data_IF_429061309462
#
_entry.id   IF_429061309462
#
_cell.length_a   1.000
_cell.length_b   1.000
_cell.length_c   1.000
_cell.angle_alpha   90.00
_cell.angle_beta   90.00
_cell.angle_gamma   90.00
#
_symmetry.space_group_name_H-M   'P 1'
#
loop_
_entity.id
_entity.type
_entity.pdbx_description
1 polymer ?
#
# COMPACT_ATOMS: atom_id res chain seq x y z
N UNK A 1 4.76 25.22 1.33
CA UNK A 1 3.45 24.73 1.72
C UNK A 1 3.40 24.27 3.56
N UNK A 2 2.45 24.64 3.32
CA UNK A 2 1.95 24.81 4.85
C UNK A 2 2.67 23.62 6.23
N UNK A 3 2.73 23.50 7.08
CA UNK A 3 3.89 22.49 7.86
C UNK A 3 2.51 22.08 8.63
N UNK A 4 1.45 22.14 8.88
CA UNK A 4 0.36 21.38 9.33
C UNK A 4 -0.09 20.32 8.06
N UNK A 5 -0.86 20.72 6.84
CA UNK A 5 -0.91 19.85 5.83
C UNK A 5 -0.13 18.21 5.82
N UNK A 6 1.21 18.87 5.98
CA UNK A 6 2.11 17.46 5.71
C UNK A 6 2.06 16.75 6.54
N UNK A 7 2.23 16.56 8.02
CA UNK A 7 1.35 15.94 8.92
C UNK A 7 0.45 15.15 9.06
N UNK A 8 -0.87 16.02 8.62
CA UNK A 8 -2.18 15.25 8.47
C UNK A 8 -2.09 14.49 7.30
N UNK A 9 -1.31 14.38 5.88
CA UNK A 9 -1.18 13.43 5.06
C UNK A 9 -0.36 12.35 5.01
N UNK A 10 0.31 12.52 5.75
CA UNK A 10 1.48 10.90 6.71
C UNK A 10 0.36 10.48 7.35
N UNK A 11 -0.40 10.61 7.98
CA UNK A 11 -1.03 10.12 8.86
C UNK A 11 -2.28 9.51 8.52
N UNK A 12 -2.97 10.38 7.41
CA UNK A 12 -4.98 9.83 7.36
C UNK A 12 -4.52 9.40 5.88
N UNK A 13 -5.79 8.32 5.81
CA UNK A 13 -5.14 7.64 4.49
C UNK A 13 -6.41 9.01 3.49
N UNK A 14 -6.25 8.90 1.95
CA UNK A 14 -6.82 9.70 1.26
C UNK A 14 -8.58 9.35 0.87
N UNK A 15 -9.08 9.93 1.40
CA UNK A 15 -10.53 9.32 1.26
C UNK A 15 -11.11 8.81 -0.12
N UNK A 16 -11.75 8.02 0.30
CA UNK A 16 -12.65 6.85 -1.07
C UNK A 16 -11.28 5.81 -1.86
N UNK A 17 -10.37 5.42 -0.60
CA UNK A 17 -9.45 4.48 -0.63
C UNK A 17 -10.28 2.98 -0.45
N UNK A 18 -10.37 1.98 -1.50
CA UNK A 18 -10.59 0.49 -1.25
C UNK A 18 -9.28 -0.43 -0.93
N UNK A 19 -9.20 -0.50 0.76
CA UNK A 19 -8.65 -2.04 1.13
C UNK A 19 -9.28 -3.33 1.25
N UNK A 20 -8.70 -4.20 0.85
CA UNK A 20 -8.88 -5.37 1.01
C UNK A 20 -8.07 -6.65 0.56
N UNK A 21 -8.13 -8.04 0.72
CA UNK A 21 -7.57 -8.82 0.76
C UNK A 21 -7.65 -9.68 -1.15
N UNK A 22 -6.58 -10.20 -1.41
CA UNK A 22 -6.92 -11.10 -2.49
C UNK A 22 -6.23 -12.47 -1.62
N UNK A 23 -6.58 -13.66 -1.88
CA UNK A 23 -5.81 -15.27 -2.00
C UNK A 23 -4.95 -15.37 -2.79
N UNK A 24 -3.49 -14.92 -2.63
CA UNK A 24 -2.51 -15.62 -3.57
C UNK A 24 -2.09 -17.27 -3.46
N UNK A 25 -2.00 -17.98 -4.79
CA UNK A 25 -1.70 -19.21 -4.66
C UNK A 25 -0.91 -19.74 -3.73
N UNK A 26 -0.12 -19.41 -2.88
CA UNK A 26 0.34 -19.96 -1.69
C UNK A 26 -0.66 -20.17 -0.19
N UNK A 27 -1.88 -20.05 -0.88
CA UNK A 27 -3.22 -19.27 0.49
C UNK A 27 -2.78 -18.58 1.53
N UNK A 28 -1.76 -17.03 0.95
CA UNK A 28 -1.67 -16.29 2.22
C UNK A 28 -2.39 -15.05 1.58
N UNK A 29 -2.94 -14.50 2.50
CA UNK A 29 -3.96 -13.34 2.23
C UNK A 29 -3.06 -11.69 1.88
N UNK A 30 -2.98 -11.36 0.57
CA UNK A 30 -2.33 -10.22 0.04
C UNK A 30 -3.80 -8.86 0.33
N UNK A 31 -3.24 -8.36 1.53
CA UNK A 31 -3.78 -6.62 1.50
C UNK A 31 -3.24 -5.54 0.36
N UNK A 32 -4.37 -5.04 -0.68
CA UNK A 32 -3.91 -4.20 -1.24
C UNK A 32 -5.00 -3.11 -1.01
N UNK A 33 -4.90 -1.71 -1.67
CA UNK A 33 -4.70 -0.46 -1.26
C UNK A 33 -5.21 0.12 -2.56
N UNK A 34 -6.10 0.35 -3.45
CA UNK A 34 -6.42 1.31 -4.39
C UNK A 34 -7.29 2.88 -3.84
N UNK A 35 -6.91 3.19 -4.81
CA UNK A 35 -6.83 4.81 -4.63
C UNK A 35 -7.59 5.48 -6.06
N UNK A 36 -8.88 6.39 -6.39
CA UNK A 36 -8.86 7.11 -7.90
C UNK A 36 -9.05 8.16 -7.25
N UNK A 37 -8.61 9.48 -8.14
CA UNK A 37 -8.52 10.54 -8.11
C UNK A 37 -10.15 10.96 -8.15
N UNK A 38 -10.56 12.38 -8.24
CA UNK A 38 -12.14 12.58 -8.32
C UNK A 38 -11.50 13.27 -9.74
N UNK A 39 -12.58 13.02 -10.92
CA UNK A 39 -12.30 13.39 -12.33
C UNK A 39 -11.80 12.67 -13.40
N UNK A 40 -11.27 13.75 -14.11
CA UNK A 40 -10.42 12.52 -15.28
C UNK A 40 -9.47 12.32 -14.88
N UNK A 41 -9.01 10.48 -15.16
CA UNK A 41 -7.73 9.78 -14.39
C UNK A 41 -6.71 9.59 -16.03
N UNK A 42 -5.52 10.32 -15.16
CA UNK A 42 -4.61 10.34 -16.41
C UNK A 42 -3.60 9.45 -16.57
N UNK A 43 -3.72 8.34 -15.48
CA UNK A 43 -2.44 7.19 -15.54
C UNK A 43 -2.81 6.30 -14.09
N UNK A 44 -2.65 5.76 -14.05
CA UNK A 44 -2.55 4.49 -12.98
C UNK A 44 -0.74 4.30 -12.40
N UNK A 45 -0.45 4.98 -11.15
CA UNK A 45 0.82 4.63 -10.38
C UNK A 45 0.89 2.83 -9.56
N UNK A 46 1.71 2.16 -9.48
CA UNK A 46 1.90 1.16 -8.65
C UNK A 46 2.79 1.69 -7.11
N UNK A 47 2.09 2.12 -6.02
CA UNK A 47 3.22 2.11 -5.31
C UNK A 47 3.99 0.40 -4.78
N UNK A 48 4.85 0.64 -4.91
CA UNK A 48 5.71 -0.64 -4.24
C UNK A 48 6.55 -0.15 -3.08
N UNK A 49 6.74 -1.01 -1.84
CA UNK A 49 7.49 -0.30 -0.96
C UNK A 49 8.32 -0.94 -0.96
N UNK A 50 9.61 -0.95 0.18
CA UNK A 50 10.83 -1.50 0.29
C UNK A 50 10.50 -2.52 1.75
N UNK A 51 11.35 -2.98 1.64
CA UNK A 51 11.66 -3.90 3.04
C UNK A 51 10.98 -3.62 4.49
N UNK A 52 10.34 -4.02 4.91
CA UNK A 52 9.71 -3.75 6.62
C UNK A 52 8.54 -2.82 6.70
N UNK A 53 8.29 -2.35 5.26
CA UNK A 53 7.47 -0.96 4.69
C UNK A 53 6.17 -1.45 4.50
N UNK A 54 5.21 -0.33 4.63
CA UNK A 54 3.72 -1.03 5.12
C UNK A 54 2.56 0.03 3.82
N UNK A 55 1.51 -0.07 3.08
CA UNK A 55 1.00 0.80 2.78
C UNK A 55 0.57 2.14 3.46
N UNK A 56 0.33 2.33 4.72
CA UNK A 56 -0.03 3.46 5.81
C UNK A 56 1.30 4.70 6.04
N UNK A 57 2.73 3.79 5.30
CA UNK A 57 3.70 5.12 5.23
C UNK A 57 3.59 5.48 3.80
N UNK A 58 2.89 5.41 3.30
CA UNK A 58 3.14 6.09 1.32
C UNK A 58 1.52 6.86 1.81
N UNK A 59 0.82 7.18 2.60
CA UNK A 59 -0.49 7.76 2.71
C UNK A 59 0.20 9.45 2.02
N UNK A 60 0.77 9.84 2.06
CA UNK A 60 1.87 11.44 1.76
C UNK A 60 1.71 11.33 0.16
N UNK A 61 2.42 9.91 -0.25
CA UNK A 61 2.88 9.78 -1.55
C UNK A 61 1.35 9.79 -2.25
N UNK A 62 0.73 8.78 -1.66
CA UNK A 62 -0.57 9.03 -2.22
C UNK A 62 -1.09 9.83 -2.70
N UNK A 63 -2.16 10.46 -1.69
CA UNK A 63 -2.14 12.06 -1.92
C UNK A 63 -1.38 12.52 -2.82
N UNK A 64 -0.12 12.84 -2.89
CA UNK A 64 0.26 13.37 -4.27
C UNK A 64 0.61 12.91 -5.91
N UNK A 65 -0.17 11.63 -5.58
CA UNK A 65 -0.13 11.39 -6.68
C UNK A 65 -1.78 11.43 -7.28
N UNK A 66 -2.34 11.30 -6.56
CA UNK A 66 -4.40 11.80 -6.54
C UNK A 66 -4.17 13.19 -6.49
N UNK A 67 -3.54 14.16 -6.24
CA UNK A 67 -3.43 15.79 -6.66
C UNK A 67 -3.27 15.68 -7.95
N UNK A 68 -1.93 15.10 -8.72
CA UNK A 68 -1.38 14.62 -9.80
C UNK A 68 -2.80 13.95 -11.08
N UNK A 69 -4.21 13.73 -10.86
CA UNK A 69 -4.72 12.91 -11.50
C UNK A 69 -4.15 11.45 -11.93
N UNK A 70 -3.23 10.71 -10.82
CA UNK A 70 -3.33 9.66 -10.82
C UNK A 70 -3.90 8.35 -10.44
N UNK A 71 -4.25 7.30 -10.69
CA UNK A 71 -5.09 6.65 -9.66
C UNK A 71 -3.97 5.93 -9.20
N UNK A 72 -4.05 5.08 -8.21
CA UNK A 72 -2.85 4.62 -6.99
C UNK A 72 -2.96 3.00 -6.92
N UNK A 73 -2.67 2.11 -7.09
CA UNK A 73 -2.75 1.01 -6.33
C UNK A 73 -1.26 0.47 -5.82
N UNK A 74 -1.69 -0.14 -4.63
CA UNK A 74 -0.26 -0.57 -4.10
C UNK A 74 -0.52 -1.93 -3.08
N UNK A 75 0.09 -2.43 -2.30
CA UNK A 75 -0.01 -3.43 -1.49
C UNK A 75 1.20 -3.90 -0.56
N UNK A 76 0.85 -4.56 0.69
CA UNK A 76 1.44 -4.81 1.56
C UNK A 76 2.29 -6.51 1.45
N UNK A 77 3.65 -6.53 1.31
CA UNK A 77 4.43 -7.60 0.83
C UNK A 77 3.83 -8.57 1.27
N UNK A 78 3.93 -9.89 0.91
CA UNK A 78 3.83 -11.21 2.04
C UNK A 78 4.99 -11.09 2.81
N UNK A 79 4.59 -11.48 4.21
CA UNK A 79 5.09 -11.55 5.41
C UNK A 79 5.42 -9.58 6.12
N UNK A 80 4.51 -8.82 5.27
CA UNK A 80 4.55 -7.15 6.03
C UNK A 80 3.34 -6.68 5.85
N UNK A 81 3.58 -5.51 6.74
CA UNK A 81 2.45 -4.69 6.74
C UNK A 81 0.70 -5.77 7.74
N UNK A 82 -0.47 -5.93 6.65
CA UNK A 82 -1.20 -6.38 7.60
C UNK A 82 -1.38 -7.40 6.45
N UNK A 83 -0.55 -7.74 5.65
CA UNK A 83 -0.38 -8.98 4.62
C UNK A 83 -0.11 -10.46 5.60
N UNK A 84 -0.59 -11.66 5.08
CA UNK A 84 -0.35 -12.67 5.64
C UNK A 84 1.23 -13.01 5.87
N UNK A 85 1.25 -14.05 6.17
CA UNK A 85 3.05 -14.76 6.92
C UNK A 85 3.11 -15.80 7.16
N UNK A 86 3.86 -16.88 5.90
CA UNK A 86 4.41 -17.95 5.66
C UNK A 86 4.90 -18.75 7.52
N UNK A 87 5.18 -17.77 8.31
CA UNK A 87 5.78 -18.41 9.44
C UNK A 87 5.19 -17.71 10.51
N UNK A 88 5.31 -18.58 11.61
CA UNK A 88 4.60 -18.15 12.76
C UNK A 88 5.42 -17.56 13.76
N UNK A 89 6.45 -16.89 13.52
CA UNK A 89 7.02 -16.27 14.00
C UNK A 89 7.51 -14.76 13.17
N UNK A 90 6.51 -13.68 13.93
CA UNK A 90 6.62 -12.64 12.87
C UNK A 90 7.74 -11.87 12.58
N UNK A 91 9.08 -12.24 13.37
CA UNK A 91 10.25 -11.65 12.78
C UNK A 91 11.33 -12.34 11.80
N UNK A 92 10.51 -13.25 11.63
CA UNK A 92 11.30 -14.19 10.41
C UNK A 92 10.61 -14.35 9.35
N UNK A 93 11.18 -13.63 7.76
CA UNK A 93 10.86 -13.25 6.83
C UNK A 93 11.74 -14.81 6.23
N UNK A 94 11.15 -16.10 5.62
CA UNK A 94 11.32 -16.92 5.27
C UNK A 94 10.76 -17.22 4.28
N UNK A 95 11.40 -17.61 3.07
CA UNK A 95 11.38 -18.11 1.81
C UNK A 95 11.41 -19.86 1.39
N UNK A 96 10.60 -20.25 0.93
CA UNK A 96 11.10 -21.70 0.95
C UNK A 96 11.30 -22.23 -0.05
N UNK A 97 10.96 -21.44 -1.17
CA UNK A 97 11.97 -21.64 -2.66
C UNK A 97 12.13 -20.01 -2.96
N UNK A 98 12.77 -19.43 -4.03
CA UNK A 98 12.97 -18.42 -5.06
C UNK A 98 13.03 -18.89 -6.80
N UNK A 99 13.17 -20.10 -7.00
CA UNK A 99 12.82 -20.40 -8.03
C UNK A 99 11.13 -19.80 -9.10
#
# INVERSE_FOLDING_TARGET
MDSANSRERRRIAPPGGHIDYFEADDGLAIRFGLWRPRGVVQGTMLVVHGRTEFIEKYYETIHDCLDRSLAVATFDWRGQGLSGRGTADPYKDHQDSFD
#
